data_IF_764999963002
#
_entry.id   IF_764999963002
#
_cell.length_a   1.000
_cell.length_b   1.000
_cell.length_c   1.000
_cell.angle_alpha   90.00
_cell.angle_beta   90.00
_cell.angle_gamma   90.00
#
_symmetry.space_group_name_H-M   'P 1'
#
loop_
_entity.id
_entity.type
_entity.pdbx_description
1 polymer ?
#
# COMPACT_ATOMS: atom_id res chain seq x y z
N UNK A 1 36.27 10.24 -17.28
CA UNK A 1 36.47 11.06 -18.39
C UNK A 1 35.83 10.61 -19.56
N UNK A 2 34.15 10.27 -19.39
CA UNK A 2 33.45 11.46 -19.07
C UNK A 2 33.49 12.41 -20.11
N UNK A 3 32.39 12.20 -21.25
CA UNK A 3 31.87 13.29 -21.52
C UNK A 3 30.85 13.23 -22.99
N UNK A 4 29.94 12.28 -22.81
CA UNK A 4 29.41 12.15 -24.14
C UNK A 4 27.56 11.47 -23.01
N UNK A 5 27.35 11.77 -22.21
CA UNK A 5 26.18 11.36 -21.09
C UNK A 5 25.21 12.65 -20.94
N UNK A 6 26.05 13.70 -21.39
CA UNK A 6 25.04 15.06 -21.20
C UNK A 6 24.29 15.84 -22.21
N UNK A 7 23.69 15.34 -23.49
CA UNK A 7 23.34 15.98 -24.27
C UNK A 7 21.64 15.39 -24.48
N UNK A 8 20.88 15.40 -23.61
CA UNK A 8 19.28 15.82 -23.66
C UNK A 8 18.52 16.43 -22.78
N UNK A 9 19.29 17.57 -22.09
CA UNK A 9 18.64 18.81 -21.32
C UNK A 9 18.86 20.13 -22.27
N UNK A 10 17.85 19.75 -23.07
CA UNK A 10 17.33 21.15 -23.92
C UNK A 10 15.65 20.67 -24.65
N UNK A 11 14.41 20.91 -24.08
CA UNK A 11 13.46 21.35 -24.97
C UNK A 11 12.19 21.45 -23.66
N UNK A 12 11.81 22.55 -23.58
CA UNK A 12 10.32 22.78 -22.79
C UNK A 12 9.72 22.54 -21.81
N UNK A 13 9.59 23.83 -21.56
CA UNK A 13 8.50 23.81 -19.86
C UNK A 13 7.51 23.46 -20.16
N UNK A 14 6.63 22.18 -19.90
CA UNK A 14 5.49 21.86 -19.80
C UNK A 14 5.78 20.29 -18.92
N UNK A 15 5.23 21.43 -17.44
CA UNK A 15 5.38 20.40 -15.76
C UNK A 15 4.23 19.64 -16.56
N UNK A 16 3.25 19.80 -17.12
CA UNK A 16 2.02 18.80 -16.70
C UNK A 16 1.78 17.61 -17.66
N UNK A 17 2.77 17.37 -18.93
CA UNK A 17 3.12 16.02 -19.88
C UNK A 17 4.07 15.20 -19.20
N UNK A 18 4.99 15.41 -18.40
CA UNK A 18 5.37 14.60 -17.35
C UNK A 18 4.56 13.78 -16.42
N UNK A 19 3.87 14.37 -15.95
CA UNK A 19 2.92 13.61 -15.14
C UNK A 19 2.77 12.23 -15.61
N UNK A 20 2.20 12.01 -16.66
CA UNK A 20 1.55 10.81 -17.67
C UNK A 20 2.43 9.67 -17.79
N UNK A 21 3.47 10.26 -18.42
CA UNK A 21 4.35 9.31 -18.98
C UNK A 21 5.45 8.87 -17.84
N UNK A 22 5.80 9.99 -16.97
CA UNK A 22 6.49 8.93 -15.56
C UNK A 22 5.59 8.10 -14.82
N UNK A 23 4.63 8.39 -14.67
CA UNK A 23 3.60 6.90 -14.32
C UNK A 23 3.86 6.03 -15.03
N UNK A 24 4.03 5.75 -16.70
CA UNK A 24 4.37 4.42 -17.02
C UNK A 24 5.53 4.03 -17.18
N UNK A 25 6.97 4.12 -16.70
CA UNK A 25 7.93 3.72 -16.39
C UNK A 25 8.26 2.99 -15.10
N UNK A 26 7.23 3.14 -14.64
CA UNK A 26 7.47 2.47 -13.16
C UNK A 26 6.41 1.13 -12.49
N UNK A 27 6.60 0.27 -13.13
CA UNK A 27 5.95 -1.29 -12.75
C UNK A 27 6.34 -0.94 -11.80
N UNK A 28 6.25 -0.94 -10.10
CA UNK A 28 6.28 -0.93 -9.12
C UNK A 28 5.50 -2.23 -8.86
N UNK A 29 6.27 -3.34 -7.82
CA UNK A 29 6.10 -4.04 -7.63
C UNK A 29 4.55 -4.35 -6.95
N UNK A 30 3.37 -5.37 -7.15
CA UNK A 30 2.15 -5.35 -6.01
C UNK A 30 2.67 -5.48 -4.36
N UNK A 31 3.90 -5.94 -3.98
CA UNK A 31 3.93 -5.90 -2.85
C UNK A 31 4.96 -3.77 -2.64
N UNK A 32 5.34 -3.57 -3.16
CA UNK A 32 5.63 -2.67 -2.94
C UNK A 32 4.53 -1.34 -3.27
N UNK A 33 3.76 -1.24 -3.47
CA UNK A 33 2.47 -0.62 -4.07
C UNK A 33 1.79 -0.86 -2.43
N UNK A 34 1.59 -1.95 -1.64
CA UNK A 34 0.92 -2.45 -0.42
C UNK A 34 1.88 -1.62 0.35
N UNK A 35 2.88 -1.66 0.79
CA UNK A 35 3.72 -0.81 1.72
C UNK A 35 3.96 0.36 1.36
N UNK A 36 3.77 0.73 -0.01
CA UNK A 36 3.69 2.21 -0.17
C UNK A 36 2.12 3.13 0.18
N UNK A 37 1.16 1.89 0.07
CA UNK A 37 -0.07 2.31 0.55
C UNK A 37 -0.21 2.40 2.20
N UNK A 38 0.62 1.25 2.74
CA UNK A 38 0.17 0.91 4.11
C UNK A 38 1.12 2.58 4.75
N UNK A 39 2.07 3.14 3.90
CA UNK A 39 2.90 4.34 4.59
C UNK A 39 1.83 5.43 4.53
N UNK A 40 1.17 5.55 3.25
CA UNK A 40 0.49 6.89 3.03
C UNK A 40 -0.81 6.53 3.39
N UNK A 41 -1.29 5.71 4.12
CA UNK A 41 -2.71 5.42 4.75
C UNK A 41 -3.03 6.49 5.23
N UNK A 42 -4.56 6.86 5.12
CA UNK A 42 -5.22 7.74 5.36
C UNK A 42 -5.93 7.46 7.17
N UNK A 43 -5.22 8.52 8.36
CA UNK A 43 -5.67 8.49 9.57
C UNK A 43 -7.79 8.06 9.48
N UNK A 44 -7.87 7.97 8.41
CA UNK A 44 -9.22 8.05 8.93
C UNK A 44 -10.00 6.66 8.34
N UNK A 45 -9.11 6.03 7.94
CA UNK A 45 -9.39 4.81 7.76
C UNK A 45 -8.03 3.21 8.25
N UNK A 46 -8.32 3.23 9.65
CA UNK A 46 -6.87 2.66 10.38
C UNK A 46 -7.34 1.31 10.53
N UNK A 47 -8.10 0.76 9.35
CA UNK A 47 -8.40 -1.18 8.56
C UNK A 47 -7.67 -1.36 8.28
N UNK A 48 -7.18 -2.75 8.60
CA UNK A 48 -6.17 -3.84 7.98
C UNK A 48 -7.18 -5.13 7.95
N UNK A 49 -7.17 -5.72 7.01
CA UNK A 49 -7.53 -6.89 6.86
C UNK A 49 -6.95 -8.43 7.49
N UNK A 50 -7.78 -9.08 8.11
CA UNK A 50 -7.24 -9.92 8.57
C UNK A 50 -6.76 -11.25 7.51
N UNK A 51 -5.77 -11.04 6.44
CA UNK A 51 -5.15 -11.75 6.06
C UNK A 51 -3.41 -11.79 6.21
N UNK A 52 -2.99 -12.74 5.52
CA UNK A 52 -1.78 -13.10 5.52
C UNK A 52 -0.90 -13.33 4.17
N UNK A 53 0.24 -12.92 4.04
CA UNK A 53 1.10 -13.16 2.50
C UNK A 53 2.55 -13.75 3.31
N UNK A 54 3.53 -14.45 2.54
CA UNK A 54 4.35 -14.89 2.38
C UNK A 54 5.39 -13.68 1.90
N UNK A 55 6.51 -13.09 2.72
CA UNK A 55 7.25 -12.32 1.91
C UNK A 55 8.64 -13.11 1.91
N UNK A 56 9.53 -12.44 0.92
CA UNK A 56 10.52 -12.84 0.47
C UNK A 56 11.84 -11.28 0.30
N UNK A 57 12.67 -11.06 0.53
CA UNK A 57 13.52 -9.83 -0.47
C UNK A 57 13.71 -10.24 -1.74
N UNK A 58 14.04 -9.57 -2.60
CA UNK A 58 13.97 -9.95 -3.84
C UNK A 58 16.22 -10.03 -4.38
N UNK A 59 16.58 -9.40 -3.09
CA UNK A 59 17.56 -9.91 -2.95
C UNK A 59 18.53 -11.46 -2.62
N UNK A 60 17.38 -11.87 -1.59
CA UNK A 60 17.38 -13.34 -1.26
C UNK A 60 17.42 -14.03 -1.70
N UNK A 61 16.36 -13.45 -2.99
CA UNK A 61 15.88 -14.02 -4.13
C UNK A 61 16.57 -14.61 -5.26
N UNK A 62 17.68 -13.53 -5.84
CA UNK A 62 18.42 -13.22 -6.41
C UNK A 62 19.50 -14.42 -5.98
N UNK A 63 20.13 -14.26 -4.68
CA UNK A 63 21.13 -15.37 -4.21
C UNK A 63 20.54 -16.34 -3.96
N UNK A 64 19.25 -17.00 -3.95
CA UNK A 64 19.32 -18.10 -3.83
C UNK A 64 19.01 -19.40 -5.00
N UNK A 65 18.75 -17.78 -6.48
CA UNK A 65 19.16 -18.77 -7.63
C UNK A 65 20.52 -18.70 -8.02
N UNK A 66 21.20 -17.89 -8.14
CA UNK A 66 22.73 -18.45 -7.89
C UNK A 66 23.70 -19.51 -6.91
N UNK A 67 23.05 -19.44 -5.73
CA UNK A 67 23.69 -20.83 -5.31
C UNK A 67 22.65 -21.88 -5.64
N UNK A 68 21.58 -21.84 -6.32
CA UNK A 68 21.05 -23.04 -6.60
C UNK A 68 21.26 -23.59 -8.29
N UNK A 69 22.19 -22.46 -8.97
CA UNK A 69 23.48 -22.78 -9.90
C UNK A 69 24.55 -23.98 -9.77
N UNK A 70 24.85 -23.60 -8.56
CA UNK A 70 26.33 -24.01 -8.16
C UNK A 70 26.31 -25.46 -7.20
N UNK A 71 24.67 -25.63 -6.39
CA UNK A 71 24.26 -26.64 -5.47
C UNK A 71 23.81 -28.19 -6.27
N UNK A 72 24.98 -29.04 -6.47
CA UNK A 72 24.02 -30.42 -6.72
C UNK A 72 22.98 -30.84 -6.08
N UNK A 73 22.94 -30.83 -4.36
CA UNK A 73 21.98 -31.26 -4.20
C UNK A 73 20.64 -30.86 -4.07
N UNK A 74 20.37 -29.89 -4.37
CA UNK A 74 19.08 -29.13 -4.83
C UNK A 74 18.59 -29.14 -6.06
N UNK A 75 19.35 -29.94 -6.97
CA UNK A 75 19.49 -30.47 -8.48
C UNK A 75 18.03 -31.48 -8.47
N UNK A 76 17.00 -30.82 -9.60
CA UNK A 76 15.77 -31.20 -10.01
C UNK A 76 14.96 -31.28 -8.48
N UNK A 77 15.34 -30.44 -7.74
CA UNK A 77 14.32 -30.59 -6.42
C UNK A 77 13.54 -28.86 -6.02
N UNK A 78 12.06 -29.00 -5.61
CA UNK A 78 11.40 -27.70 -5.44
C UNK A 78 12.24 -27.17 -4.36
N UNK A 79 12.91 -25.92 -4.38
CA UNK A 79 13.11 -25.60 -3.43
C UNK A 79 12.29 -23.83 -3.23
N UNK A 80 11.64 -23.66 -1.73
CA UNK A 80 10.85 -22.46 -1.63
C UNK A 80 11.43 -21.14 -0.91
N UNK A 81 11.40 -20.33 -1.66
CA UNK A 81 12.36 -19.31 -1.08
C UNK A 81 10.87 -18.24 -0.16
N UNK A 82 11.24 -18.31 1.09
CA UNK A 82 10.13 -17.56 2.16
C UNK A 82 11.17 -16.65 3.04
N UNK A 83 11.05 -15.41 3.58
CA UNK A 83 11.18 -15.21 4.49
C UNK A 83 10.65 -15.50 5.69
N UNK A 84 9.27 -14.89 5.83
CA UNK A 84 7.94 -15.46 6.55
C UNK A 84 6.50 -15.35 6.45
N UNK A 85 5.71 -15.41 7.07
CA UNK A 85 4.38 -15.01 6.61
C UNK A 85 3.58 -14.00 7.56
N UNK A 86 3.16 -13.18 6.88
CA UNK A 86 3.08 -11.45 7.42
C UNK A 86 1.43 -10.99 7.45
N UNK A 87 0.99 -10.35 7.76
CA UNK A 87 -0.26 -9.48 7.96
C UNK A 87 0.17 -7.95 7.40
N UNK A 88 -0.45 -7.47 7.48
CA UNK A 88 -0.65 -5.92 6.71
C UNK A 88 -0.60 -5.18 8.62
N UNK A 89 -0.88 -5.86 9.18
CA UNK A 89 -1.16 -4.81 10.76
C UNK A 89 0.32 -5.38 11.45
N UNK A 90 0.77 -6.58 11.13
CA UNK A 90 2.04 -6.82 10.97
C UNK A 90 3.35 -5.64 10.56
N UNK A 91 3.07 -5.65 9.14
CA UNK A 91 3.86 -4.49 8.18
C UNK A 91 3.81 -3.51 8.91
N UNK A 92 1.97 -2.95 9.22
CA UNK A 92 2.16 -1.22 9.56
C UNK A 92 2.85 -1.02 10.83
N UNK A 93 2.73 -2.30 11.73
CA UNK A 93 3.45 -2.23 13.15
C UNK A 93 5.13 -1.72 12.75
N UNK A 94 5.80 -2.59 12.13
CA UNK A 94 6.77 -2.44 11.17
C UNK A 94 6.98 -1.21 10.91
N UNK A 95 6.49 -0.65 10.22
CA UNK A 95 6.68 0.52 9.50
C UNK A 95 6.32 2.04 10.48
N UNK A 96 5.54 1.63 11.74
CA UNK A 96 5.03 2.73 12.61
C UNK A 96 6.57 3.04 13.78
N UNK A 97 7.09 1.35 14.12
CA UNK A 97 8.22 1.30 15.08
C UNK A 97 9.43 1.93 14.42
N UNK A 98 9.75 2.02 12.87
CA UNK A 98 11.09 2.75 12.41
C UNK A 98 10.47 4.15 11.97
N UNK A 99 9.20 4.50 11.57
CA UNK A 99 9.18 5.59 11.08
C UNK A 99 7.88 6.37 11.53
N UNK A 100 8.14 7.07 12.73
CA UNK A 100 7.13 7.41 14.12
C UNK A 100 6.17 8.88 13.30
N UNK A 101 6.92 9.24 12.26
CA UNK A 101 6.16 10.25 11.63
C UNK A 101 5.04 9.46 10.39
N UNK A 102 5.14 8.54 10.25
CA UNK A 102 4.16 7.88 9.26
C UNK A 102 2.68 7.24 9.97
N UNK A 103 1.51 7.48 9.62
CA UNK A 103 0.49 7.16 10.36
C UNK A 103 -0.03 5.49 9.69
N UNK A 104 1.09 4.23 10.13
CA UNK A 104 -0.38 3.28 8.81
C UNK A 104 -1.22 2.83 9.72
N UNK A 105 -1.84 1.93 8.90
CA UNK A 105 -3.17 1.86 9.94
C UNK A 105 -3.30 0.67 10.94
N UNK A 106 -3.71 1.00 11.96
CA UNK A 106 -3.24 -0.28 13.36
C UNK A 106 -4.42 -0.89 13.83
N UNK A 107 -5.19 -0.73 13.10
CA UNK A 107 -6.96 -1.58 13.79
C UNK A 107 -6.70 -2.97 13.72
N UNK A 108 -8.07 -3.06 14.59
CA UNK A 108 -8.17 -4.58 14.63
C UNK A 108 -8.15 -5.89 13.17
N UNK A 109 -7.49 -6.57 13.74
CA UNK A 109 -7.75 -7.64 12.25
C UNK A 109 -9.57 -8.01 12.33
N UNK A 110 -10.28 -7.89 12.13
CA UNK A 110 -11.19 -8.27 12.16
C UNK A 110 -11.74 -9.09 11.09
N UNK A 111 -11.82 -10.72 11.64
CA UNK A 111 -12.54 -11.73 10.08
C UNK A 111 -13.62 -10.77 9.35
N UNK A 112 -14.86 -10.45 9.98
CA UNK A 112 -16.49 -9.86 9.93
C UNK A 112 -16.18 -8.28 8.82
N UNK A 113 -14.99 -7.56 8.96
CA UNK A 113 -15.10 -6.32 8.09
C UNK A 113 -13.94 -6.50 7.24
N UNK A 114 -13.30 -7.81 6.93
CA UNK A 114 -12.71 -8.49 5.83
C UNK A 114 -13.36 -8.68 4.65
N UNK A 115 -14.10 -10.27 5.29
CA UNK A 115 -15.33 -10.33 4.57
C UNK A 115 -16.25 -9.30 3.76
N UNK A 116 -16.52 -7.98 4.38
CA UNK A 116 -17.64 -7.11 4.10
C UNK A 116 -16.65 -6.16 3.13
N UNK A 117 -15.59 -6.38 3.50
CA UNK A 117 -14.86 -5.30 2.37
C UNK A 117 -14.53 -5.98 1.08
N UNK A 118 -14.10 -7.29 1.38
CA UNK A 118 -14.20 -8.15 0.33
C UNK A 118 -15.35 -8.58 -0.90
N UNK A 119 -16.60 -8.41 0.18
CA UNK A 119 -17.84 -8.83 -0.18
C UNK A 119 -18.35 -6.95 -1.63
N UNK A 120 -17.46 -6.39 -0.94
CA UNK A 120 -17.88 -5.38 -2.02
C UNK A 120 -17.16 -4.69 -3.13
N UNK A 121 -15.78 -5.59 -2.76
CA UNK A 121 -14.86 -5.58 -4.13
C UNK A 121 -15.30 -6.63 -4.61
N UNK A 122 -15.74 -5.80 -6.19
CA UNK A 122 -15.23 -7.18 -7.58
C UNK A 122 -14.35 -8.04 -8.04
N UNK A 123 -13.32 -7.50 -7.46
CA UNK A 123 -12.25 -8.26 -7.78
C UNK A 123 -11.90 -9.29 -6.64
N UNK A 124 -11.99 -9.86 -6.21
CA UNK A 124 -11.89 -10.74 -4.72
C UNK A 124 -12.60 -11.83 -4.90
N UNK A 125 -12.97 -13.01 -4.88
CA UNK A 125 -13.46 -14.01 -5.34
C UNK A 125 -13.75 -14.26 -3.75
N UNK A 126 -15.20 -14.60 -3.75
CA UNK A 126 -15.66 -15.13 -1.63
C UNK A 126 -14.87 -16.37 -1.63
N UNK A 127 -14.76 -17.13 -2.57
CA UNK A 127 -14.59 -18.20 -1.95
C UNK A 127 -13.29 -18.84 -1.62
N UNK A 128 -12.28 -17.85 -2.15
CA UNK A 128 -10.96 -17.51 -2.17
C UNK A 128 -10.68 -17.18 -0.64
N UNK A 129 -11.50 -16.09 -0.86
CA UNK A 129 -11.62 -15.01 0.74
C UNK A 129 -11.54 -16.10 1.91
N UNK A 130 -12.87 -16.94 1.74
CA UNK A 130 -13.02 -17.56 3.08
C UNK A 130 -12.38 -18.77 3.26
N UNK A 131 -11.09 -18.86 2.15
CA UNK A 131 -10.31 -20.14 2.68
C UNK A 131 -8.90 -19.62 3.51
N UNK A 132 -8.75 -18.23 3.14
CA UNK A 132 -7.42 -17.39 3.38
C UNK A 132 -7.68 -16.58 4.40
N UNK A 133 -8.72 -15.89 5.08
CA UNK A 133 -8.98 -15.39 5.82
C UNK A 133 -8.71 -15.74 7.16
N UNK A 134 -7.72 -15.37 7.82
CA UNK A 134 -7.21 -15.72 9.32
C UNK A 134 -6.52 -16.94 8.87
N UNK A 135 -5.97 -17.45 8.00
CA UNK A 135 -5.17 -18.30 8.02
C UNK A 135 -3.68 -17.88 7.83
N UNK A 136 -3.13 -18.31 8.45
CA UNK A 136 -1.53 -18.12 8.30
C UNK A 136 -1.07 -19.50 7.92
N UNK A 137 0.21 -19.21 6.56
CA UNK A 137 -0.16 -20.23 5.56
C UNK A 137 1.69 -19.71 5.49
N UNK A 138 2.51 -20.41 6.93
CA UNK A 138 3.78 -20.38 7.08
C UNK A 138 4.66 -21.49 5.56
N UNK A 139 5.22 -20.79 4.73
CA UNK A 139 5.97 -22.22 3.96
C UNK A 139 6.95 -22.29 4.59
N UNK A 140 7.44 -24.02 4.16
CA UNK A 140 8.59 -25.19 4.62
C UNK A 140 9.49 -24.45 3.61
N UNK A 141 10.94 -23.04 4.28
CA UNK A 141 12.05 -23.51 3.68
C UNK A 141 13.28 -23.80 4.28
N UNK A 142 13.08 -25.33 4.85
CA UNK A 142 14.18 -25.76 5.34
C UNK A 142 15.02 -25.78 3.85
N UNK A 143 15.41 -26.10 2.92
CA UNK A 143 15.83 -26.77 2.07
C UNK A 143 16.85 -25.31 1.35
N UNK A 144 15.73 -24.09 1.25
CA UNK A 144 16.63 -22.82 1.18
C UNK A 144 17.25 -22.67 2.13
N UNK A 145 17.56 -22.86 3.29
CA UNK A 145 18.22 -22.09 4.65
C UNK A 145 19.41 -23.52 4.66
N UNK A 146 19.09 -24.75 4.93
CA UNK A 146 20.01 -26.08 4.90
C UNK A 146 20.94 -25.91 3.88
N UNK A 147 20.12 -26.45 2.61
CA UNK A 147 20.70 -27.00 1.17
C UNK A 147 21.81 -25.71 0.59
N UNK A 148 20.61 -24.46 0.21
CA UNK A 148 21.30 -23.37 -0.23
C UNK A 148 22.41 -22.62 0.75
N UNK A 149 22.19 -23.08 2.36
CA UNK A 149 22.68 -21.82 2.99
C UNK A 149 22.54 -20.53 3.30
N UNK A 150 20.85 -19.93 2.65
CA UNK A 150 20.68 -18.86 2.40
C UNK A 150 20.62 -18.64 4.28
N UNK A 151 20.82 -16.89 4.31
CA UNK A 151 20.18 -16.19 5.23
C UNK A 151 19.39 -15.05 4.76
N UNK A 152 17.94 -15.11 5.29
CA UNK A 152 16.76 -14.29 5.16
C UNK A 152 17.35 -13.04 6.38
N UNK A 153 17.50 -12.05 5.10
CA UNK A 153 17.50 -10.25 5.49
C UNK A 153 15.91 -10.12 6.37
N UNK A 154 16.02 -9.59 7.41
CA UNK A 154 15.16 -9.77 8.35
C UNK A 154 13.95 -8.51 7.63
N UNK A 155 12.86 -8.96 8.07
CA UNK A 155 11.98 -8.06 7.09
C UNK A 155 11.81 -6.64 7.68
N UNK A 156 11.97 -6.79 8.78
CA UNK A 156 12.08 -4.64 9.61
C UNK A 156 12.85 -4.25 8.02
N UNK A 157 14.14 -5.13 8.33
CA UNK A 157 15.46 -3.79 6.94
C UNK A 157 14.69 -4.21 6.12
N UNK A 158 13.75 -4.87 5.38
CA UNK A 158 13.75 -5.19 4.14
C UNK A 158 12.70 -3.92 4.05
N UNK A 159 11.53 -4.07 5.02
CA UNK A 159 10.78 -2.74 4.95
C UNK A 159 11.50 -0.90 4.92
N UNK A 160 12.37 -1.13 5.95
CA UNK A 160 13.37 -0.32 6.03
C UNK A 160 13.65 0.63 4.94
N UNK A 161 14.46 -0.67 4.31
CA UNK A 161 14.87 -0.19 2.33
C UNK A 161 14.06 0.54 1.38
N UNK A 162 12.60 -0.60 1.48
CA UNK A 162 11.45 -0.17 0.79
C UNK A 162 11.31 0.90 1.36
N UNK A 163 10.88 1.34 2.13
CA UNK A 163 10.40 3.02 2.28
C UNK A 163 11.33 3.63 2.09
N UNK A 164 12.62 3.94 2.58
CA UNK A 164 13.69 4.64 2.23
C UNK A 164 13.83 4.91 0.33
N UNK A 165 13.51 4.33 -0.29
CA UNK A 165 13.54 4.06 -1.52
C UNK A 165 12.39 4.76 -2.23
N UNK A 166 11.01 4.72 -1.49
CA UNK A 166 9.78 5.11 -1.41
C UNK A 166 9.97 7.23 -1.41
N UNK A 167 10.69 7.50 -0.32
CA UNK A 167 10.95 8.25 0.23
C UNK A 167 12.06 9.37 -0.79
N UNK A 168 12.75 8.66 -0.88
CA UNK A 168 13.97 8.91 -2.39
C UNK A 168 13.16 9.43 -3.23
N UNK A 169 11.91 8.60 -3.86
CA UNK A 169 11.13 8.30 -5.07
C UNK A 169 10.16 9.81 -4.80
N UNK A 170 10.05 10.35 -3.99
CA UNK A 170 9.16 11.29 -3.38
C UNK A 170 7.06 10.90 -2.78
N UNK A 171 7.28 9.31 -2.92
CA UNK A 171 6.05 9.21 -2.92
C UNK A 171 5.27 8.91 -1.66
N UNK A 172 6.40 8.79 -0.81
CA UNK A 172 6.26 8.32 0.83
C UNK A 172 6.66 10.33 1.81
N UNK A 173 6.36 10.63 2.33
CA UNK A 173 6.64 11.95 3.17
C UNK A 173 7.79 11.65 3.80
N UNK A 174 8.61 12.57 3.52
CA UNK A 174 9.82 12.49 4.44
C UNK A 174 9.62 13.12 5.53
N UNK A 175 10.42 12.57 6.93
CA UNK A 175 10.34 13.44 8.21
C UNK A 175 10.54 14.65 8.48
N UNK A 176 10.76 15.40 7.82
CA UNK A 176 10.62 16.81 7.83
C UNK A 176 9.95 17.98 6.59
N UNK A 177 9.02 16.66 5.92
CA UNK A 177 7.75 17.52 4.70
C UNK A 177 6.98 17.63 5.74
N UNK A 178 6.85 19.10 5.35
CA UNK A 178 5.63 19.75 6.09
C UNK A 178 4.20 19.36 5.35
N UNK A 179 3.24 18.68 6.94
CA UNK A 179 2.32 18.05 6.36
C UNK A 179 1.68 19.06 5.89
N UNK A 180 0.82 18.27 4.24
CA UNK A 180 0.56 19.67 3.24
C UNK A 180 -0.93 19.71 3.89
N UNK A 181 -1.29 20.84 4.03
CA UNK A 181 -2.51 21.20 4.74
C UNK A 181 -3.47 21.16 3.61
N UNK A 182 -3.93 19.88 3.02
CA UNK A 182 -4.73 19.06 1.95
C UNK A 182 -6.65 18.50 2.71
N UNK A 183 -6.80 18.77 3.85
CA UNK A 183 -7.73 18.75 4.91
C UNK A 183 -8.69 19.85 5.24
N UNK A 184 -8.19 20.63 5.09
CA UNK A 184 -9.33 22.30 5.90
C UNK A 184 -10.11 22.66 4.24
N UNK A 185 -9.71 22.79 2.96
CA UNK A 185 -10.67 23.44 2.03
C UNK A 185 -11.55 22.48 1.86
N UNK A 186 -11.28 21.09 1.72
CA UNK A 186 -12.47 20.15 0.92
C UNK A 186 -13.41 20.35 2.45
N UNK A 187 -13.28 20.49 3.46
CA UNK A 187 -14.29 20.11 4.78
C UNK A 187 -15.26 22.00 4.42
N UNK A 188 -14.64 22.68 4.42
CA UNK A 188 -15.31 24.37 4.12
C UNK A 188 -15.71 24.33 2.71
N UNK A 189 -15.76 23.77 1.58
CA UNK A 189 -16.70 23.17 0.52
C UNK A 189 -17.74 22.56 0.85
N UNK A 190 -17.79 21.40 1.38
CA UNK A 190 -19.26 20.41 1.83
C UNK A 190 -19.80 20.81 2.40
N UNK A 191 -19.36 21.86 3.24
CA UNK A 191 -20.84 22.84 4.45
C UNK A 191 -21.52 23.46 3.91
N UNK A 192 -20.59 24.36 2.29
CA UNK A 192 -21.22 25.20 2.06
C UNK A 192 -22.76 24.82 1.12
N UNK A 193 -21.97 23.29 0.56
CA UNK A 193 -23.12 23.17 -0.66
C UNK A 193 -24.05 22.23 0.57
N UNK A 194 -23.79 21.96 1.27
CA UNK A 194 -25.32 21.06 2.32
C UNK A 194 -26.18 22.55 3.32
N UNK A 195 -26.24 23.68 3.52
CA UNK A 195 -26.28 24.63 3.73
C UNK A 195 -27.44 24.66 3.00
N UNK A 196 -26.92 25.03 1.54
CA UNK A 196 -28.23 25.48 0.30
C UNK A 196 -28.98 24.59 0.08
N UNK A 197 -28.82 23.20 0.04
CA UNK A 197 -29.79 22.43 -0.08
C UNK A 197 -31.18 22.26 1.04
N UNK A 198 -30.54 22.56 2.24
CA UNK A 198 -31.34 22.38 3.54
C UNK A 198 -32.07 23.83 2.94
N UNK A 199 -31.75 24.79 3.07
CA UNK A 199 -32.75 26.13 2.93
C UNK A 199 -33.78 26.32 1.47
N UNK A 200 -33.08 25.10 0.85
CA UNK A 200 -33.88 25.23 -0.73
C UNK A 200 -35.33 23.93 -0.55
N UNK A 201 -34.66 22.62 0.43
CA UNK A 201 -36.23 22.44 1.05
C UNK A 201 -37.08 23.04 2.20
N UNK A 202 -36.64 24.05 2.85
CA UNK A 202 -36.99 24.63 3.84
C UNK A 202 -38.22 25.93 3.23
N UNK A 203 -37.68 26.00 1.93
CA UNK A 203 -38.27 27.11 1.48
C UNK A 203 -39.80 26.50 0.86
N UNK A 204 -39.42 24.93 -0.16
CA UNK A 204 -40.21 24.61 -0.62
C UNK A 204 -41.38 23.95 0.08
N UNK A 205 -41.02 23.58 1.55
CA UNK A 205 -42.21 23.13 2.38
C UNK A 205 -42.73 24.34 3.26
N UNK A 206 -42.04 25.83 3.26
CA UNK A 206 -43.48 26.87 3.62
C UNK A 206 -44.33 27.40 2.25
N UNK A 207 -43.47 26.73 1.37
CA UNK A 207 -44.77 27.54 0.33
C UNK A 207 -45.72 26.47 -0.26
N UNK A 208 -45.48 25.15 0.04
CA UNK A 208 -45.97 24.06 -0.27
C UNK A 208 -47.69 24.36 1.02
N UNK A 209 -47.08 24.69 2.24
CA UNK A 209 -47.39 24.72 3.90
C UNK A 209 -48.68 25.87 3.86
N UNK A 210 -48.40 27.26 3.42
CA UNK A 210 -48.91 28.17 2.70
C UNK A 210 -50.23 27.88 1.88
N UNK A 211 -49.77 27.40 0.84
CA UNK A 211 -50.94 26.92 -0.19
C UNK A 211 -52.13 25.84 0.17
N UNK A 212 -51.56 24.75 1.16
CA UNK A 212 -52.43 24.44 1.65
C UNK A 212 -53.42 24.52 2.39
N UNK A 213 -52.74 26.19 3.41
CA UNK A 213 -53.88 27.07 4.40
C UNK A 213 -54.99 27.96 3.88
N UNK A 214 -54.64 28.54 2.65
CA UNK A 214 -55.58 29.13 1.91
C UNK A 214 -56.64 28.50 0.64
N UNK A 215 -56.69 27.06 0.91
CA UNK A 215 -57.98 26.15 0.43
C UNK A 215 -58.58 26.11 1.59
#
# INVERSE_FOLDING_TARGET
MEDEANDWCGISSDFTLHHHWAKSYREISNAMMQIQGLATASPSFPYAPNLYWNYVDVRDVAEAHVRALECQEVKDQRVIVSNGCFSYAEIAEMIKEAYPHLTPPHGPRNTLMTLLIGATQSQVKMGFLWRFVGVRKRLQTHRATVDLDIKFTPMKETIRVCIDQLIRAGEVPAPNASRATCTRKLFAAKKRVGLLLCAAAAAIWIVTRTRVRQR
#
